data_IF_501366623685
#
_entry.id   IF_501366623685
#
_cell.length_a   1.000
_cell.length_b   1.000
_cell.length_c   1.000
_cell.angle_alpha   90.00
_cell.angle_beta   90.00
_cell.angle_gamma   90.00
#
_symmetry.space_group_name_H-M   'P 1'
#
loop_
_entity.id
_entity.type
_entity.pdbx_description
1 polymer ?
#
# COMPACT_ATOMS: atom_id res chain seq x y z
N UNK A 1 1.43 3.90 11.19
CA UNK A 1 1.32 4.04 11.74
C UNK A 1 0.61 3.61 11.33
N UNK A 2 1.71 3.52 11.31
CA UNK A 2 1.09 4.00 10.46
C UNK A 2 1.56 3.90 10.32
N UNK A 3 1.80 3.76 10.37
CA UNK A 3 1.99 3.51 9.90
C UNK A 3 1.79 4.02 9.67
N UNK A 4 1.80 3.73 9.25
CA UNK A 4 1.38 3.77 8.92
C UNK A 4 1.40 4.07 9.10
N UNK A 5 1.74 4.20 8.76
CA UNK A 5 1.05 4.43 8.90
C UNK A 5 0.84 5.05 9.01
N UNK A 6 1.87 4.99 8.89
CA UNK A 6 1.71 4.77 8.87
C UNK A 6 1.08 5.54 9.16
N UNK A 7 0.85 5.34 8.54
CA UNK A 7 0.71 5.92 9.19
C UNK A 7 0.23 5.81 9.00
N UNK A 8 -0.22 6.26 9.13
CA UNK A 8 -1.07 6.59 9.34
C UNK A 8 -2.11 6.19 9.07
N UNK A 9 -2.37 6.30 9.51
CA UNK A 9 -3.11 5.91 10.11
C UNK A 9 -3.41 6.65 10.58
N UNK A 10 -4.08 6.89 10.45
CA UNK A 10 -4.83 6.56 10.61
C UNK A 10 -5.74 7.68 10.83
N UNK A 11 -6.02 8.05 10.94
CA UNK A 11 -6.93 8.59 10.64
C UNK A 11 -7.28 8.92 10.05
N UNK A 12 -8.17 8.30 9.77
CA UNK A 12 -8.49 8.30 8.31
C UNK A 12 -8.95 9.33 7.74
N UNK A 13 -8.59 9.19 7.42
CA UNK A 13 -8.84 9.76 6.49
C UNK A 13 -8.36 9.35 5.74
N UNK A 14 -8.33 8.96 5.30
CA UNK A 14 -8.13 9.55 3.96
C UNK A 14 -8.11 8.49 3.54
N UNK A 15 -8.70 7.88 3.20
CA UNK A 15 -8.26 6.93 2.41
C UNK A 15 -7.40 7.10 1.43
N UNK A 16 -6.89 6.99 1.73
CA UNK A 16 -6.09 7.27 0.73
C UNK A 16 -5.92 6.16 0.58
N UNK A 17 -5.26 6.52 -0.82
CA UNK A 17 -5.23 5.51 -2.16
C UNK A 17 -3.79 4.32 -1.49
N UNK A 18 -3.17 4.80 -0.47
CA UNK A 18 -2.26 4.44 0.15
C UNK A 18 -2.34 4.05 1.71
N UNK A 19 -3.20 4.68 1.92
CA UNK A 19 -3.38 3.94 3.32
C UNK A 19 -3.79 2.66 3.99
N UNK A 20 -3.61 1.90 2.87
CA UNK A 20 -3.30 0.23 3.39
C UNK A 20 -2.15 -0.40 2.23
N UNK A 21 -1.05 -0.10 3.23
CA UNK A 21 0.75 0.11 2.44
C UNK A 21 0.67 -1.63 2.11
N UNK A 22 0.05 -2.50 1.79
CA UNK A 22 0.08 -3.75 2.10
C UNK A 22 -1.01 -3.83 0.22
N UNK A 23 -1.65 -2.87 -0.29
CA UNK A 23 -2.16 -3.20 -1.57
C UNK A 23 -0.81 -3.01 -2.52
N UNK A 24 0.55 -1.73 -1.95
CA UNK A 24 1.34 -1.67 -3.23
C UNK A 24 2.60 -2.90 -3.16
N UNK A 25 2.88 -3.25 -3.66
CA UNK A 25 3.49 -4.27 -3.75
C UNK A 25 5.05 -4.27 -4.78
N UNK A 26 4.83 -3.01 -4.70
CA UNK A 26 6.56 -2.83 -5.45
C UNK A 26 7.55 -2.80 -4.51
N UNK A 27 8.31 -3.40 -4.89
CA UNK A 27 10.09 -3.77 -4.41
C UNK A 27 10.79 -2.49 -4.57
N UNK A 28 11.52 -2.33 -3.11
CA UNK A 28 11.94 -0.48 -3.39
C UNK A 28 12.15 0.20 -2.41
N UNK A 29 13.04 1.24 -2.46
CA UNK A 29 12.34 2.33 -1.70
C UNK A 29 11.44 3.22 -1.95
N UNK A 30 10.92 3.72 -1.00
CA UNK A 30 9.72 4.37 -1.02
C UNK A 30 9.32 6.05 -0.22
N UNK A 31 9.28 7.13 -1.04
CA UNK A 31 9.60 8.40 -0.84
C UNK A 31 8.24 8.81 -0.92
N UNK A 32 7.74 10.13 0.38
CA UNK A 32 7.04 10.57 0.36
C UNK A 32 7.09 11.96 -1.01
N UNK A 33 5.70 12.89 -0.82
CA UNK A 33 5.63 13.91 -1.85
C UNK A 33 6.98 14.99 -2.23
N UNK A 34 7.36 14.78 -0.59
CA UNK A 34 8.70 15.87 -0.76
C UNK A 34 9.72 15.34 -1.25
N UNK A 35 9.90 13.73 -1.12
CA UNK A 35 11.14 13.31 -1.51
C UNK A 35 12.08 12.71 0.08
N UNK A 36 11.58 12.64 0.71
CA UNK A 36 11.48 11.91 2.12
C UNK A 36 11.24 10.89 2.11
N UNK A 37 12.60 10.05 2.79
CA UNK A 37 12.16 8.64 2.78
C UNK A 37 11.37 8.02 3.56
N UNK A 38 10.95 6.92 3.58
CA UNK A 38 9.50 6.42 4.25
C UNK A 38 9.62 5.35 4.70
N UNK A 39 10.88 4.44 3.53
CA UNK A 39 10.72 3.05 4.15
C UNK A 39 11.34 2.28 3.04
N UNK A 40 11.19 1.06 2.92
CA UNK A 40 11.28 0.04 2.04
C UNK A 40 10.97 -1.59 2.17
N UNK A 41 10.34 -1.54 0.91
CA UNK A 41 10.27 -2.95 0.64
C UNK A 41 11.33 -4.18 -0.29
N UNK A 42 11.43 -5.27 0.54
CA UNK A 42 12.55 -6.04 0.09
C UNK A 42 12.01 -6.98 -0.76
N UNK A 43 12.56 -7.65 -1.32
CA UNK A 43 12.07 -8.42 -2.58
C UNK A 43 11.09 -9.99 -1.85
N UNK A 44 11.70 -10.59 -0.77
CA UNK A 44 11.30 -11.04 0.02
C UNK A 44 9.50 -10.67 0.66
N UNK A 45 9.00 -9.33 -0.04
CA UNK A 45 8.12 -9.16 0.46
C UNK A 45 8.17 -8.48 2.18
N UNK A 46 9.16 -8.27 2.58
CA UNK A 46 9.51 -7.51 4.33
C UNK A 46 9.68 -6.42 4.09
N UNK A 47 8.58 -5.49 4.75
CA UNK A 47 8.64 -3.76 4.85
C UNK A 47 9.36 -3.57 5.97
N UNK A 48 10.07 -2.47 5.88
CA UNK A 48 10.71 -1.80 6.84
C UNK A 48 10.31 0.10 6.96
N UNK A 49 10.08 0.87 7.87
CA UNK A 49 10.13 2.10 8.00
C UNK A 49 10.94 2.66 7.42
N UNK A 50 11.04 4.15 7.41
CA UNK A 50 12.06 4.77 7.19
C UNK A 50 13.31 5.01 8.42
N UNK A 51 13.01 4.42 9.61
CA UNK A 51 13.93 3.96 10.41
C UNK A 51 14.28 2.44 10.62
N UNK A 52 14.40 1.63 9.75
CA UNK A 52 14.53 0.33 9.56
C UNK A 52 13.92 -0.67 10.03
N UNK A 53 12.92 0.13 11.28
CA UNK A 53 12.20 -1.34 11.96
C UNK A 53 11.46 -2.30 11.04
N UNK A 54 11.21 -3.18 11.20
CA UNK A 54 9.74 -4.53 9.94
C UNK A 54 8.94 -3.47 10.80
N UNK A 55 8.26 -3.83 9.85
CA UNK A 55 6.32 -3.36 10.27
C UNK A 55 5.55 -4.82 9.69
N UNK A 56 6.16 -5.71 8.94
CA UNK A 56 5.05 -6.68 8.23
C UNK A 56 5.75 -7.54 7.28
N UNK A 57 5.34 -8.28 6.40
CA UNK A 57 5.23 -8.55 4.76
C UNK A 57 4.01 -9.24 4.39
N UNK A 58 4.46 -9.21 2.82
CA UNK A 58 3.41 -9.66 2.27
C UNK A 58 4.03 -11.14 1.55
N UNK A 59 3.29 -12.47 1.91
CA UNK A 59 4.17 -13.29 1.06
C UNK A 59 4.01 -13.88 -0.77
N UNK A 60 4.13 -14.88 -0.91
CA UNK A 60 3.82 -15.32 -2.31
C UNK A 60 2.91 -15.25 -2.83
N UNK A 61 2.01 -15.60 -2.01
CA UNK A 61 0.02 -15.58 -2.20
C UNK A 61 -0.07 -14.32 -2.35
N UNK A 62 -0.04 -13.38 -1.54
CA UNK A 62 -0.34 -11.69 -1.65
C UNK A 62 -0.96 -11.46 -0.24
N UNK A 63 -0.63 -12.81 0.64
CA UNK A 63 -1.26 -12.36 2.19
C UNK A 63 -0.59 -11.45 2.70
N UNK A 64 -1.01 -10.32 3.84
CA UNK A 64 -0.31 -9.37 3.95
C UNK A 64 -0.01 -9.75 5.81
N UNK A 65 1.02 -9.79 6.44
CA UNK A 65 0.79 -9.86 7.65
C UNK A 65 1.69 -8.63 8.17
N UNK A 66 1.44 -8.34 9.84
CA UNK A 66 1.69 -6.89 10.67
C UNK A 66 3.53 -7.94 10.91
N UNK A 67 3.44 -7.26 12.21
CA UNK A 67 5.48 -7.26 12.37
C UNK A 67 5.22 -8.41 13.53
N UNK A 68 3.84 -8.21 14.16
CA UNK A 68 3.08 -9.42 14.96
C UNK A 68 3.11 -10.87 14.51
N UNK A 69 2.70 -10.94 13.29
CA UNK A 69 2.62 -12.28 12.23
C UNK A 69 1.29 -11.99 12.20
N UNK A 70 0.34 -10.88 12.77
CA UNK A 70 -1.11 -11.27 12.37
C UNK A 70 -1.55 -11.10 10.89
N UNK A 71 -2.54 -11.53 10.68
CA UNK A 71 -3.00 -11.76 9.23
C UNK A 71 -3.66 -10.41 9.35
N UNK A 72 -3.79 -9.62 7.81
CA UNK A 72 -4.37 -8.30 7.52
C UNK A 72 -5.13 -8.29 6.69
N UNK A 73 -5.39 -9.45 5.61
CA UNK A 73 -5.72 -9.67 4.64
C UNK A 73 -4.88 -10.13 3.17
N UNK A 74 -5.57 -9.84 1.87
CA UNK A 74 -4.86 -10.10 1.31
C UNK A 74 -4.98 -9.69 -0.29
N UNK A 75 -4.06 -9.75 -1.20
CA UNK A 75 -4.41 -8.73 -2.55
C UNK A 75 -4.35 -10.46 -3.58
N UNK A 76 -5.44 -10.79 -4.36
CA UNK A 76 -5.47 -11.84 -5.54
C UNK A 76 -4.81 -11.41 -6.57
N UNK A 77 -4.83 -12.17 -7.75
CA UNK A 77 -3.45 -11.83 -8.60
C UNK A 77 -4.41 -11.18 -9.52
N UNK A 78 -5.80 -10.87 -9.41
CA UNK A 78 -6.56 -10.01 -10.58
C UNK A 78 -6.75 -8.20 -9.42
N UNK A 79 -5.69 -8.22 -8.53
CA UNK A 79 -5.78 -7.25 -8.10
C UNK A 79 -6.59 -6.71 -7.19
N UNK A 80 -7.59 -7.63 -6.91
CA UNK A 80 -8.81 -7.38 -5.82
C UNK A 80 -8.17 -7.84 -4.57
N UNK A 81 -8.42 -6.85 -3.40
CA UNK A 81 -8.19 -6.61 -2.12
C UNK A 81 -9.27 -7.25 -1.03
N UNK A 82 -9.15 -7.65 -0.01
CA UNK A 82 -9.73 -8.32 1.25
C UNK A 82 -8.94 -8.34 2.03
N UNK A 83 -10.08 -7.65 3.55
CA UNK A 83 -9.41 -6.91 4.71
C UNK A 83 -9.32 -8.94 5.30
N UNK A 84 -8.76 -8.80 6.58
CA UNK A 84 -8.58 -10.01 7.32
C UNK A 84 -10.05 -10.96 7.87
N UNK A 85 -10.72 -10.31 7.49
CA UNK A 85 -12.61 -10.88 7.93
C UNK A 85 -12.89 -11.61 6.18
N UNK A 86 -12.32 -10.97 5.05
CA UNK A 86 -12.45 -11.70 3.93
C UNK A 86 -13.30 -10.64 3.07
N UNK A 87 -13.33 -9.55 3.63
CA UNK A 87 -14.14 -8.75 2.77
C UNK A 87 -13.62 -8.09 2.10
N UNK A 88 -14.41 -8.00 1.03
CA UNK A 88 -13.23 -6.57 -0.80
C UNK A 88 -13.63 -5.19 0.40
N UNK A 89 -12.01 -4.94 -0.13
CA UNK A 89 -11.75 -3.78 0.02
C UNK A 89 -11.66 -2.89 -1.00
N UNK A 90 -11.16 -3.45 -2.46
CA UNK A 90 -11.48 -2.46 -3.67
C UNK A 90 -10.37 -3.43 -4.45
N UNK A 91 -9.56 -2.33 -5.32
CA UNK A 91 -9.15 -2.94 -6.46
C UNK A 91 -8.38 -2.19 -7.27
N UNK A 92 -7.10 -2.38 -7.11
CA UNK A 92 -5.82 -2.29 -8.42
C UNK A 92 -5.67 -2.32 -9.85
N UNK A 93 -6.58 -2.32 -10.61
CA UNK A 93 -6.38 -2.76 -12.14
C UNK A 93 -4.76 -2.87 -12.89
N UNK A 94 -4.73 -3.33 -14.20
CA UNK A 94 -3.74 -3.60 -14.69
C UNK A 94 -2.88 -2.07 -15.08
N UNK A 95 -3.35 -0.95 -15.06
CA UNK A 95 -3.35 -0.04 -15.39
C UNK A 95 -2.42 1.32 -14.65
N UNK A 96 -2.87 0.33 -13.27
CA UNK A 96 -2.50 1.04 -12.22
C UNK A 96 -3.66 1.48 -11.45
N UNK A 97 -4.42 1.58 -11.57
CA UNK A 97 -5.38 2.87 -11.20
C UNK A 97 -6.05 1.39 -9.75
N UNK A 98 -6.37 2.63 -8.68
CA UNK A 98 -6.81 1.83 -7.90
C UNK A 98 -7.99 2.28 -7.23
N UNK A 99 -9.22 1.67 -7.54
CA UNK A 99 -10.67 2.08 -6.72
C UNK A 99 -11.31 1.62 -5.44
N UNK A 100 -11.71 1.61 -4.61
CA UNK A 100 -12.55 1.22 -3.57
C UNK A 100 -13.55 0.34 -3.24
N UNK A 101 -13.87 -0.06 -2.42
CA UNK A 101 -14.83 -0.98 -2.34
C UNK A 101 -16.01 -0.86 -2.76
N UNK A 102 -16.59 0.70 -3.31
CA UNK A 102 -17.85 1.23 -4.07
C UNK A 102 -17.40 1.18 -5.53
N UNK A 103 -16.29 1.00 -5.85
CA UNK A 103 -15.46 1.22 -6.91
C UNK A 103 -15.35 2.72 -7.57
N UNK A 104 -14.83 3.57 -6.86
CA UNK A 104 -14.70 4.88 -6.78
C UNK A 104 -13.56 5.21 -6.87
N UNK A 105 -12.91 5.87 -8.15
CA UNK A 105 -11.52 6.17 -8.05
C UNK A 105 -10.76 6.94 -6.81
N UNK A 106 -9.49 6.05 -6.39
CA UNK A 106 -8.79 6.65 -5.53
C UNK A 106 -7.27 7.24 -5.99
N UNK A 107 -6.91 7.04 -7.05
CA UNK A 107 -5.55 7.42 -7.47
C UNK A 107 -5.06 6.21 -8.19
N UNK A 108 -3.64 6.61 -8.63
CA UNK A 108 -2.78 5.84 -9.41
C UNK A 108 -1.47 5.39 -9.51
N UNK A 109 -1.28 4.76 -9.61
CA UNK A 109 0.44 4.21 -9.89
C UNK A 109 0.93 3.89 -10.99
N UNK A 110 1.69 5.02 -11.57
CA UNK A 110 2.67 4.46 -13.24
C UNK A 110 3.45 3.62 -12.91
N UNK A 111 4.28 3.82 -14.27
CA UNK A 111 4.99 2.46 -14.33
C UNK A 111 6.61 3.18 -13.41
N UNK A 112 6.38 4.60 -13.46
CA UNK A 112 7.64 4.65 -12.98
C UNK A 112 8.06 4.80 -11.49
N UNK A 113 6.63 4.13 -11.16
CA UNK A 113 6.15 3.88 -9.30
C UNK A 113 6.16 5.45 -8.82
N UNK A 114 5.25 6.24 -9.60
CA UNK A 114 4.72 7.47 -9.13
C UNK A 114 3.57 7.46 -8.67
N UNK A 115 3.16 7.86 -7.48
CA UNK A 115 1.84 7.62 -6.90
C UNK A 115 1.10 9.24 -6.72
N UNK A 116 -0.10 8.85 -7.09
CA UNK A 116 -0.92 10.00 -7.54
C UNK A 116 -2.31 9.88 -7.04
N UNK A 117 -2.84 10.80 -6.08
CA UNK A 117 -4.35 11.04 -5.73
C UNK A 117 -5.80 10.77 -6.78
N UNK A 118 -6.07 10.83 -6.23
CA UNK A 118 -8.05 10.88 -7.36
C UNK A 118 -7.80 12.30 -7.50
N UNK A 119 -7.30 13.33 -7.18
CA UNK A 119 -7.39 14.49 -7.98
C UNK A 119 -6.33 14.60 -8.68
N UNK A 120 -5.24 13.59 -9.29
CA UNK A 120 -4.04 13.61 -10.24
C UNK A 120 -2.88 14.36 -8.84
N UNK A 121 -2.43 14.65 -8.09
CA UNK A 121 -1.80 15.12 -7.31
C UNK A 121 -0.73 14.05 -7.01
N UNK A 122 0.71 14.84 -6.98
CA UNK A 122 1.84 13.81 -6.73
C UNK A 122 1.08 13.47 -5.45
N UNK A 123 1.88 11.72 -4.66
CA UNK A 123 1.71 12.13 -3.48
C UNK A 123 2.83 10.92 -2.92
N UNK A 124 3.98 10.74 -4.24
CA UNK A 124 5.04 10.19 -3.36
C UNK A 124 5.30 8.89 -4.74
N UNK A 125 6.81 8.60 -4.25
CA UNK A 125 7.07 7.57 -5.49
C UNK A 125 8.06 6.21 -4.21
N UNK A 126 7.88 4.68 -5.38
CA UNK A 126 8.76 4.17 -4.81
C UNK A 126 9.96 3.83 -6.34
N UNK A 127 11.03 3.18 -5.38
CA UNK A 127 11.84 2.78 -6.71
C UNK A 127 13.13 2.33 -5.94
#
# INVERSE_FOLDING_TARGET
MLGVLTGVLASGVAPQVFADPWSDRETGRRYDRSGSYEGRVNEDGRRYDAQGRYEGRVDSNGRAYDRSGRYLGRVDSDGRSYDAQGRYTGRQDSSGRIYDRSGRYQGRVDEDGRRYDAQGRYVGQSR
#
